data_IF_550316327456
#
_entry.id   IF_550316327456
#
_cell.length_a   1.000
_cell.length_b   1.000
_cell.length_c   1.000
_cell.angle_alpha   90.00
_cell.angle_beta   90.00
_cell.angle_gamma   90.00
#
_symmetry.space_group_name_H-M   'P 1'
#
loop_
_entity.id
_entity.type
_entity.pdbx_description
1 polymer ?
#
# COMPACT_ATOMS: atom_id res chain seq x y z
N UNK A 1 21.97 -12.54 -10.34
CA UNK A 1 21.73 -11.08 -10.27
C UNK A 1 21.80 -10.83 -8.23
N UNK A 2 22.72 -9.58 -8.39
CA UNK A 2 22.50 -9.32 -6.91
C UNK A 2 21.93 -8.21 -6.82
N UNK A 3 21.44 -7.53 -5.54
CA UNK A 3 20.78 -6.24 -5.51
C UNK A 3 21.72 -5.17 -5.91
N UNK A 4 23.73 -5.62 -5.78
CA UNK A 4 24.12 -4.53 -6.06
C UNK A 4 24.11 -4.08 -7.49
N UNK A 5 23.79 -5.18 -8.16
CA UNK A 5 23.92 -5.41 -9.79
C UNK A 5 22.34 -4.75 -10.36
N UNK A 6 21.53 -4.96 -9.73
CA UNK A 6 20.30 -4.40 -9.96
C UNK A 6 20.71 -2.18 -9.93
N UNK A 7 20.98 -2.39 -8.30
CA UNK A 7 20.90 -0.64 -8.19
C UNK A 7 22.59 -0.55 -9.16
N UNK A 8 23.18 -0.54 -9.27
CA UNK A 8 23.90 -0.20 -10.54
C UNK A 8 23.71 -0.26 -12.22
N UNK A 9 22.58 -1.17 -12.71
CA UNK A 9 22.03 -1.01 -13.76
C UNK A 9 21.03 0.21 -13.97
N UNK A 10 20.19 0.23 -12.59
CA UNK A 10 19.62 1.74 -12.20
C UNK A 10 19.95 2.74 -12.70
N UNK A 11 21.51 2.91 -11.72
CA UNK A 11 22.20 4.42 -11.98
C UNK A 11 22.33 4.85 -13.77
N UNK A 12 22.16 3.49 -14.27
CA UNK A 12 22.56 3.59 -16.17
C UNK A 12 21.07 3.73 -17.15
N UNK A 13 20.29 4.32 -16.37
CA UNK A 13 19.07 4.05 -16.69
C UNK A 13 18.99 5.74 -17.16
N UNK A 14 18.56 6.03 -18.42
CA UNK A 14 17.76 7.28 -19.01
C UNK A 14 16.59 7.89 -17.55
N UNK A 15 16.20 8.87 -17.58
CA UNK A 15 15.26 9.58 -17.01
C UNK A 15 13.93 8.62 -16.80
N UNK A 16 13.51 8.86 -18.45
CA UNK A 16 12.20 7.97 -19.34
C UNK A 16 11.64 6.95 -18.18
N UNK A 17 12.98 5.99 -18.32
CA UNK A 17 13.27 4.64 -18.15
C UNK A 17 13.02 4.01 -17.01
N UNK A 18 13.76 5.22 -15.68
CA UNK A 18 14.08 5.42 -14.68
C UNK A 18 12.54 5.95 -13.99
N UNK A 19 11.58 6.74 -14.29
CA UNK A 19 10.69 6.82 -13.94
C UNK A 19 9.27 5.80 -14.49
N UNK A 20 9.50 5.05 -15.73
CA UNK A 20 8.88 3.91 -16.00
C UNK A 20 9.15 2.89 -14.78
N UNK A 21 10.26 2.35 -15.09
CA UNK A 21 10.51 1.68 -13.84
C UNK A 21 10.12 1.75 -12.44
N UNK A 22 9.86 3.25 -11.86
CA UNK A 22 9.38 3.56 -10.71
C UNK A 22 7.87 3.15 -10.87
N UNK A 23 7.57 3.97 -11.20
CA UNK A 23 5.87 3.35 -11.72
C UNK A 23 5.51 2.23 -11.51
N UNK A 24 6.48 1.37 -12.46
CA UNK A 24 6.14 -0.12 -12.57
C UNK A 24 6.44 -1.04 -11.08
N UNK A 25 6.81 -0.71 -10.26
CA UNK A 25 7.65 -1.25 -9.23
C UNK A 25 6.39 -0.22 -7.85
N UNK A 26 6.50 0.61 -7.97
CA UNK A 26 5.07 1.38 -7.19
C UNK A 26 3.46 0.40 -7.41
N UNK A 27 3.43 0.15 -8.89
CA UNK A 27 2.34 -0.55 -9.08
C UNK A 27 2.35 -2.12 -8.68
N UNK A 28 3.36 -2.57 -8.61
CA UNK A 28 3.88 -4.05 -7.64
C UNK A 28 3.58 -3.88 -6.06
N UNK A 29 3.85 -2.87 -5.60
CA UNK A 29 3.67 -2.38 -4.31
C UNK A 29 2.23 -2.43 -3.84
N UNK A 30 1.49 -1.59 -4.35
CA UNK A 30 0.38 -1.12 -4.63
C UNK A 30 -0.42 -2.65 -4.45
N UNK A 31 0.37 -3.28 -4.96
CA UNK A 31 -0.92 -4.70 -5.83
C UNK A 31 -0.84 -5.99 -4.32
N UNK A 32 1.03 -5.54 -3.70
CA UNK A 32 1.12 -6.22 -2.11
C UNK A 32 0.22 -5.56 -1.35
N UNK A 33 0.10 -4.80 -1.40
CA UNK A 33 -0.23 -3.94 -0.25
C UNK A 33 -2.10 -4.04 -0.32
N UNK A 34 -3.29 -4.37 -1.61
CA UNK A 34 -3.97 -4.55 -1.38
C UNK A 34 -4.70 -6.46 -1.26
N UNK A 35 -3.56 -7.50 -1.78
CA UNK A 35 -3.12 -8.38 -0.97
C UNK A 35 -3.09 -8.83 0.65
N UNK A 36 -2.19 -7.56 0.90
CA UNK A 36 -2.10 -7.77 2.23
C UNK A 36 -3.24 -7.35 3.57
N UNK A 37 -4.20 -6.13 2.77
CA UNK A 37 -5.28 -5.42 3.74
C UNK A 37 -6.49 -6.73 3.34
N UNK A 38 -6.33 -7.82 2.29
CA UNK A 38 -7.73 -8.69 1.99
C UNK A 38 -8.06 -9.52 2.97
N UNK A 39 -6.06 -10.15 3.39
CA UNK A 39 -5.47 -10.97 4.23
C UNK A 39 -5.86 -10.78 5.68
N UNK A 40 -5.48 -9.21 5.81
CA UNK A 40 -5.89 -8.60 7.31
C UNK A 40 -7.15 -8.18 7.78
N UNK A 41 -7.97 -8.26 6.40
CA UNK A 41 -9.88 -8.18 6.26
C UNK A 41 -9.92 -9.91 6.83
N UNK A 42 -9.63 -10.60 6.14
CA UNK A 42 -10.23 -12.02 6.59
C UNK A 42 -9.58 -12.34 7.70
N UNK A 43 -8.74 -12.45 8.05
CA UNK A 43 -8.06 -12.35 9.47
C UNK A 43 -8.66 -11.96 10.95
N UNK A 44 -9.30 -10.70 10.46
CA UNK A 44 -10.34 -9.98 11.84
C UNK A 44 -9.10 -8.67 12.42
N UNK A 45 -8.43 -8.44 11.62
CA UNK A 45 -6.95 -7.68 12.31
C UNK A 45 -7.94 -6.16 11.96
N UNK A 46 -8.44 -5.98 11.54
CA UNK A 46 -9.06 -4.24 11.37
C UNK A 46 -10.56 -4.63 12.01
N UNK A 47 -11.09 -5.87 12.46
CA UNK A 47 -12.53 -5.70 13.17
C UNK A 47 -12.89 -4.13 14.41
N UNK A 48 -11.72 -4.18 15.08
CA UNK A 48 -11.49 -2.88 15.69
C UNK A 48 -11.67 -1.37 15.41
N UNK A 49 -11.25 -1.22 13.85
CA UNK A 49 -11.51 0.16 13.61
C UNK A 49 -13.17 -0.21 13.26
N UNK A 50 -13.55 -1.64 12.64
CA UNK A 50 -15.65 -1.33 12.84
C UNK A 50 -16.11 -0.87 13.74
N UNK A 51 -15.30 -1.28 14.71
CA UNK A 51 -15.82 -1.51 16.43
C UNK A 51 -15.73 0.03 16.80
N UNK A 52 -15.21 0.81 16.78
CA UNK A 52 -14.87 2.17 16.83
C UNK A 52 -15.97 3.26 16.15
N UNK A 53 -15.51 2.99 14.48
CA UNK A 53 -16.55 3.21 13.41
C UNK A 53 -18.17 3.82 14.28
N UNK A 54 -18.46 2.35 14.91
CA UNK A 54 -19.95 2.06 15.19
C UNK A 54 -20.27 2.68 16.85
N UNK A 55 -18.86 2.61 17.36
CA UNK A 55 -19.06 3.50 18.56
C UNK A 55 -19.28 4.85 18.58
N UNK A 56 -18.50 5.74 17.61
CA UNK A 56 -18.37 6.59 17.26
C UNK A 56 -19.66 7.11 16.94
N UNK A 57 -20.26 6.96 15.62
CA UNK A 57 -21.37 6.67 15.04
C UNK A 57 -22.74 6.84 16.23
N UNK A 58 -22.98 5.90 16.98
CA UNK A 58 -23.35 5.44 18.14
C UNK A 58 -23.58 6.86 19.30
N UNK A 59 -22.62 7.43 19.42
CA UNK A 59 -22.28 8.58 20.57
C UNK A 59 -22.40 9.85 19.32
N UNK A 60 -22.62 9.60 18.47
CA UNK A 60 -22.47 10.89 17.27
C UNK A 60 -21.20 11.97 17.22
N UNK A 61 -20.10 11.12 17.33
CA UNK A 61 -18.97 12.06 17.49
C UNK A 61 -18.62 11.86 15.95
N UNK A 62 -19.25 12.20 15.15
CA UNK A 62 -18.49 12.17 13.67
C UNK A 62 -18.92 13.49 12.95
N UNK A 63 -18.33 13.65 11.77
CA UNK A 63 -18.34 14.57 11.06
C UNK A 63 -19.24 14.44 9.45
N UNK A 64 -20.50 15.28 9.34
CA UNK A 64 -20.68 15.22 8.17
C UNK A 64 -20.10 15.98 7.40
N UNK A 65 -19.76 15.14 5.92
CA UNK A 65 -19.40 15.51 5.05
C UNK A 65 -19.55 16.68 4.76
#
# INVERSE_FOLDING_TARGET
MTVDQIQAAILQLSPTDYAELTKRLADLDYDRWDRQLENDIAAGKLDFLAKEALADYNSGEYRTL
#
